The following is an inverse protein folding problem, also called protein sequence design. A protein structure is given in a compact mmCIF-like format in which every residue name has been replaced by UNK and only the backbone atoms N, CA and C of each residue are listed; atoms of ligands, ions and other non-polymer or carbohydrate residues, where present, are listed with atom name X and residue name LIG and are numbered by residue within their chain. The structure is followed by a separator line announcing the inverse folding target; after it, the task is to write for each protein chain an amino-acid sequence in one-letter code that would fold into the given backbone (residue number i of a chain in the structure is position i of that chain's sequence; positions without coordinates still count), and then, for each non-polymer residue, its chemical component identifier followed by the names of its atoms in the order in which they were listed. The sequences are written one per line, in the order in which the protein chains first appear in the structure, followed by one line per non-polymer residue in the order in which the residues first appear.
data_IF_300951526338
#
_entry.id   IF_300951526338
#
_cell.length_a   1.000
_cell.length_b   1.000
_cell.length_c   1.000
_cell.angle_alpha   90.00
_cell.angle_beta   90.00
_cell.angle_gamma   90.00
#
_symmetry.space_group_name_H-M   'P 1'
#
loop_
_entity.id
_entity.type
_entity.pdbx_description
1 polymer ?
#
# COMPACT_ATOMS: atom_id res chain seq x y z
N UNK A 1 -8.53 -52.31 -17.60
CA UNK A 1 -9.18 -53.29 -17.57
C UNK A 1 -10.42 -52.71 -16.87
N UNK A 2 -11.55 -53.38 -17.54
CA UNK A 2 -13.22 -52.83 -17.06
C UNK A 2 -13.51 -52.04 -16.66
N UNK A 3 -14.89 -51.27 -16.52
CA UNK A 3 -15.97 -51.69 -16.95
C UNK A 3 -16.86 -51.89 -16.00
N UNK A 4 -18.30 -50.94 -15.99
CA UNK A 4 -19.47 -50.98 -16.02
C UNK A 4 -20.36 -50.73 -14.73
N UNK A 5 -21.43 -49.63 -14.90
CA UNK A 5 -22.25 -49.29 -15.88
C UNK A 5 -23.91 -49.39 -14.95
N UNK A 6 -24.54 -48.57 -15.00
CA UNK A 6 -26.32 -48.30 -14.93
C UNK A 6 -26.64 -48.82 -14.00
N UNK A 7 -27.83 -47.71 -13.14
CA UNK A 7 -29.26 -48.30 -13.02
C UNK A 7 -29.87 -46.51 -12.82
N UNK A 8 -30.80 -46.14 -13.95
CA UNK A 8 -31.52 -45.45 -13.30
C UNK A 8 -33.10 -46.30 -12.68
N UNK A 9 -33.77 -45.66 -12.10
CA UNK A 9 -35.16 -45.70 -11.94
C UNK A 9 -35.79 -44.23 -11.34
N UNK A 10 -36.98 -44.05 -12.41
CA UNK A 10 -37.93 -43.05 -12.74
C UNK A 10 -39.12 -43.91 -11.32
N UNK A 11 -39.38 -43.47 -10.58
CA UNK A 11 -41.26 -43.20 -10.55
C UNK A 11 -42.19 -42.29 -9.80
N UNK A 12 -42.92 -41.92 -10.49
CA UNK A 12 -44.21 -41.09 -10.24
C UNK A 12 -45.21 -41.60 -9.33
N UNK A 13 -45.45 -41.14 -8.56
CA UNK A 13 -47.06 -41.07 -8.16
C UNK A 13 -47.45 -39.38 -7.51
N UNK A 14 -48.48 -39.12 -7.81
CA UNK A 14 -49.86 -38.43 -7.16
C UNK A 14 -50.01 -38.05 -6.08
N UNK A 15 -50.77 -36.75 -5.94
CA UNK A 15 -51.91 -36.08 -5.53
C UNK A 15 -52.38 -36.32 -4.42
N UNK A 16 -52.77 -36.03 -3.29
CA UNK A 16 -53.56 -35.88 -2.18
C UNK A 16 -53.99 -33.91 -2.26
N UNK A 17 -55.10 -33.59 -2.25
CA UNK A 17 -55.12 -32.29 -2.04
C UNK A 17 -55.92 -32.37 0.02
N UNK A 18 -55.28 -31.89 0.23
CA UNK A 18 -56.26 -31.32 1.37
C UNK A 18 -56.30 -29.60 1.59
N UNK A 19 -57.42 -29.28 1.56
CA UNK A 19 -57.81 -27.26 2.03
C UNK A 19 -57.65 -27.28 3.80
N UNK A 20 -57.07 -26.60 4.06
CA UNK A 20 -57.26 -25.79 5.35
C UNK A 20 -57.25 -24.86 5.53
N UNK A 21 -58.32 -23.63 5.62
CA UNK A 21 -59.10 -22.33 6.07
C UNK A 21 -57.65 -21.68 6.46
N UNK A 22 -57.56 -20.35 5.67
CA UNK A 22 -57.06 -19.00 6.43
C UNK A 22 -57.22 -18.41 7.49
N UNK A 23 -56.60 -18.14 8.32
CA UNK A 23 -56.58 -17.36 9.29
C UNK A 23 -55.77 -16.61 9.17
N UNK A 24 -56.57 -15.21 9.00
CA UNK A 24 -55.87 -14.17 8.66
C UNK A 24 -55.17 -13.20 10.28
N UNK A 25 -53.83 -13.44 10.32
CA UNK A 25 -53.14 -12.50 11.42
C UNK A 25 -52.76 -11.31 10.87
N UNK A 26 -52.95 -10.08 11.90
CA UNK A 26 -52.43 -9.07 11.62
C UNK A 26 -51.48 -8.87 11.55
N UNK A 27 -50.74 -8.20 10.27
CA UNK A 27 -49.37 -7.76 9.69
C UNK A 27 -49.04 -6.73 10.63
N UNK A 28 -47.86 -7.36 11.23
CA UNK A 28 -47.64 -6.03 12.51
C UNK A 28 -46.38 -5.54 11.09
N UNK A 29 -46.20 -4.75 10.54
CA UNK A 29 -45.37 -3.86 9.88
C UNK A 29 -44.25 -3.33 10.56
N UNK A 30 -43.51 -3.44 11.50
CA UNK A 30 -42.38 -3.06 11.65
C UNK A 30 -41.87 -2.71 10.91
N UNK A 31 -41.76 -1.63 10.39
CA UNK A 31 -40.65 -0.25 9.74
C UNK A 31 -39.26 -0.55 10.31
N UNK A 32 -38.55 -1.42 9.94
CA UNK A 32 -37.01 -1.62 9.90
C UNK A 32 -36.61 0.03 9.48
N UNK A 33 -36.64 1.42 10.39
CA UNK A 33 -35.94 2.31 9.76
C UNK A 33 -34.21 1.38 9.83
N UNK A 34 -34.25 1.70 8.77
CA UNK A 34 -32.61 1.21 8.43
C UNK A 34 -31.92 2.36 8.70
N UNK A 35 -31.01 2.93 10.27
CA UNK A 35 -30.45 3.57 10.73
C UNK A 35 -29.27 2.95 9.71
N UNK A 36 -29.26 2.90 8.78
CA UNK A 36 -27.09 3.17 8.19
C UNK A 36 -26.66 4.07 9.42
N UNK A 37 -26.08 3.80 10.36
CA UNK A 37 -24.95 4.43 10.99
C UNK A 37 -23.95 4.34 10.26
N UNK A 38 -23.33 5.09 9.87
CA UNK A 38 -22.12 5.08 8.66
C UNK A 38 -21.01 5.30 9.32
N UNK A 39 -21.15 3.75 10.47
CA UNK A 39 -19.83 3.74 11.10
C UNK A 39 -18.33 3.75 10.20
N UNK A 40 -17.66 4.73 11.05
CA UNK A 40 -16.24 5.05 10.09
C UNK A 40 -15.61 3.42 10.32
N UNK A 41 -14.74 3.68 9.00
CA UNK A 41 -14.01 2.04 9.27
C UNK A 41 -12.91 2.13 10.24
N UNK A 42 -12.45 1.15 10.47
CA UNK A 42 -11.34 0.96 11.82
C UNK A 42 -9.82 1.13 10.97
N UNK A 43 -9.48 2.29 12.05
CA UNK A 43 -7.70 2.20 11.90
C UNK A 43 -6.65 1.84 12.78
N UNK A 44 -6.00 0.87 12.79
CA UNK A 44 -5.20 0.47 13.78
C UNK A 44 -3.88 0.40 13.33
N UNK A 45 -3.25 0.73 12.00
CA UNK A 45 -1.80 0.94 11.85
C UNK A 45 -2.21 1.60 10.73
N UNK A 46 -0.84 2.68 10.73
CA UNK A 46 -0.39 3.01 9.35
C UNK A 46 1.33 3.05 8.98
N UNK A 47 1.39 2.49 7.73
CA UNK A 47 2.58 1.70 7.33
C UNK A 47 2.88 3.22 6.39
N UNK A 48 4.55 3.52 6.28
CA UNK A 48 4.95 4.31 5.21
C UNK A 48 6.15 3.78 4.91
N UNK A 49 5.82 4.72 3.69
CA UNK A 49 7.47 4.76 2.49
C UNK A 49 8.51 5.69 3.11
N UNK A 50 9.39 5.63 2.96
CA UNK A 50 11.06 6.77 3.34
C UNK A 50 11.12 8.17 2.77
N UNK A 51 11.45 7.27 1.29
CA UNK A 51 12.12 8.56 0.56
C UNK A 51 11.06 9.17 0.09
N UNK A 52 10.96 10.53 0.04
CA UNK A 52 9.58 11.37 -0.50
C UNK A 52 8.55 11.17 0.12
N UNK A 53 8.30 10.47 1.36
CA UNK A 53 7.37 10.47 2.14
C UNK A 53 7.51 10.57 3.86
N UNK A 54 8.53 9.96 4.62
CA UNK A 54 8.83 10.11 6.00
C UNK A 54 10.26 11.48 5.83
N UNK A 55 11.01 11.20 4.58
CA UNK A 55 12.27 12.10 4.22
C UNK A 55 12.14 12.81 2.85
N UNK A 56 12.83 13.98 2.98
CA UNK A 56 12.83 15.05 1.87
C UNK A 56 13.46 14.36 1.09
N UNK A 57 13.05 14.20 -0.15
CA UNK A 57 13.66 13.18 -1.27
C UNK A 57 14.79 14.15 -1.87
N UNK A 58 16.18 13.79 -1.68
CA UNK A 58 17.72 13.93 -1.15
C UNK A 58 18.34 13.47 -2.56
N UNK A 59 17.84 12.17 -3.12
CA UNK A 59 18.56 11.83 -3.80
C UNK A 59 17.72 12.68 -5.44
N UNK A 60 18.94 12.41 -6.20
CA UNK A 60 18.27 12.63 -7.82
C UNK A 60 17.83 11.49 -9.18
N UNK A 61 17.20 10.45 -8.37
CA UNK A 61 16.76 9.87 -9.22
C UNK A 61 17.22 9.90 -10.81
N UNK A 62 16.77 10.33 -11.57
CA UNK A 62 16.83 10.85 -12.79
C UNK A 62 18.68 10.77 -13.13
N UNK A 63 19.04 11.41 -12.23
CA UNK A 63 20.94 11.63 -12.49
C UNK A 63 21.24 10.18 -12.01
N UNK A 64 20.71 9.45 -10.99
CA UNK A 64 21.11 8.08 -11.08
C UNK A 64 21.00 6.93 -11.68
N UNK A 65 19.70 7.54 -12.96
CA UNK A 65 19.08 6.33 -13.47
C UNK A 65 20.35 6.23 -14.83
N UNK A 66 19.86 7.45 -15.46
CA UNK A 66 21.49 7.96 -15.88
C UNK A 66 22.54 7.39 -15.90
N UNK A 67 23.04 7.34 -14.80
CA UNK A 67 24.44 6.68 -14.45
C UNK A 67 24.21 5.18 -14.56
N UNK A 68 23.30 4.63 -14.16
CA UNK A 68 23.03 3.47 -14.37
C UNK A 68 22.52 3.01 -15.83
N UNK A 69 22.03 3.26 -16.04
CA UNK A 69 21.24 2.54 -17.60
C UNK A 69 22.29 3.24 -19.06
N UNK A 70 22.62 4.77 -18.62
CA UNK A 70 23.48 5.77 -19.87
C UNK A 70 21.82 6.54 -20.46
N UNK A 71 22.70 7.37 -21.03
CA UNK A 71 21.37 8.49 -21.49
C UNK A 71 20.42 7.90 -22.44
N UNK A 72 20.42 6.74 -23.45
CA UNK A 72 20.38 6.81 -24.60
C UNK A 72 19.13 6.04 -24.18
N UNK A 73 19.77 4.65 -23.20
CA UNK A 73 18.83 3.57 -22.72
C UNK A 73 17.31 4.15 -21.40
N UNK A 74 17.74 5.22 -20.84
CA UNK A 74 17.13 5.99 -20.14
C UNK A 74 15.94 6.99 -20.49
N UNK A 75 16.76 7.63 -21.76
CA UNK A 75 15.54 8.01 -22.52
C UNK A 75 14.24 7.22 -23.15
N UNK A 76 15.03 5.79 -23.95
CA UNK A 76 14.14 4.70 -24.08
C UNK A 76 12.96 4.62 -23.05
N UNK A 77 13.50 3.95 -21.73
CA UNK A 77 12.72 3.60 -20.67
C UNK A 77 11.55 4.64 -20.42
N UNK A 78 12.14 5.79 -20.56
CA UNK A 78 11.13 7.23 -19.20
C UNK A 78 10.09 6.85 -20.65
N UNK A 79 10.33 7.31 -21.74
CA UNK A 79 9.32 7.19 -22.79
C UNK A 79 7.83 5.86 -22.83
N UNK A 80 9.08 4.72 -22.04
CA UNK A 80 7.75 3.89 -22.11
C UNK A 80 7.07 3.50 -20.96
N UNK A 81 7.54 4.48 -20.14
CA UNK A 81 7.15 4.15 -18.52
C UNK A 81 6.93 5.68 -18.14
N UNK A 82 6.51 6.69 -18.32
CA UNK A 82 6.15 7.84 -18.08
C UNK A 82 5.80 7.76 -16.42
N UNK A 83 5.28 7.47 -16.08
CA UNK A 83 4.92 7.01 -14.60
C UNK A 83 5.74 6.67 -13.66
N UNK A 84 7.42 6.51 -14.21
CA UNK A 84 8.68 6.21 -13.35
C UNK A 84 9.01 4.52 -13.67
N UNK A 85 10.76 4.87 -13.62
CA UNK A 85 11.53 3.40 -13.94
C UNK A 85 11.44 2.63 -12.69
N UNK A 86 10.93 1.20 -12.71
CA UNK A 86 11.81 0.65 -11.58
C UNK A 86 12.81 -0.18 -12.02
N UNK A 87 13.99 0.62 -11.93
CA UNK A 87 15.39 0.24 -11.86
C UNK A 87 16.13 -1.29 -11.06
N UNK A 88 15.47 -0.93 -10.45
CA UNK A 88 15.83 -2.79 -9.61
C UNK A 88 15.72 -3.50 -10.08
N UNK A 89 14.67 -4.06 -10.61
CA UNK A 89 13.37 -5.07 -11.66
C UNK A 89 14.37 -4.84 -12.84
N UNK A 90 14.54 -3.65 -13.75
CA UNK A 90 15.41 -3.60 -14.80
C UNK A 90 16.75 -4.16 -15.05
N UNK A 91 17.50 -4.50 -13.64
CA UNK A 91 19.04 -4.79 -13.56
C UNK A 91 18.94 -5.83 -13.07
N UNK A 92 17.64 -6.59 -12.50
CA UNK A 92 17.59 -7.83 -12.26
C UNK A 92 18.03 -9.35 -13.79
N UNK A 93 17.80 -8.42 -14.74
CA UNK A 93 18.45 -9.25 -16.03
C UNK A 93 19.30 -9.18 -16.46
N UNK A 94 20.03 -8.12 -16.20
CA UNK A 94 21.67 -8.11 -16.06
C UNK A 94 22.38 -9.47 -16.15
N UNK A 95 23.99 -9.00 -16.93
CA UNK A 95 25.21 -10.24 -16.08
C UNK A 95 24.92 -9.87 -14.91
N UNK A 96 25.72 -10.91 -14.14
CA UNK A 96 26.14 -10.37 -12.71
C UNK A 96 27.49 -9.12 -12.56
N UNK A 97 28.34 -8.94 -13.49
CA UNK A 97 29.41 -8.08 -13.86
C UNK A 97 28.49 -6.53 -13.62
N UNK A 98 27.75 -6.67 -14.69
CA UNK A 98 26.90 -5.51 -15.06
C UNK A 98 25.88 -4.87 -13.73
N UNK A 99 25.40 -6.50 -13.21
CA UNK A 99 24.44 -6.04 -11.70
C UNK A 99 25.50 -5.62 -10.74
N UNK A 100 26.29 -5.87 -10.39
CA UNK A 100 27.08 -4.97 -9.69
C UNK A 100 27.81 -3.76 -9.86
N UNK A 101 28.63 -3.47 -10.96
CA UNK A 101 28.09 -1.64 -11.16
C UNK A 101 27.11 -1.25 -10.93
N UNK A 102 26.03 -1.70 -11.24
CA UNK A 102 24.76 -0.79 -11.75
C UNK A 102 24.04 -0.42 -9.88
N UNK A 103 25.12 -1.97 -9.04
CA UNK A 103 24.43 -1.69 -7.53
C UNK A 103 25.37 -0.87 -6.73
N UNK A 104 26.56 -0.78 -7.46
CA UNK A 104 27.92 0.16 -7.08
C UNK A 104 27.64 1.77 -7.21
N UNK A 105 26.90 1.85 -8.59
CA UNK A 105 26.18 3.35 -8.69
C UNK A 105 25.25 3.64 -7.98
N UNK A 106 24.04 2.97 -7.70
CA UNK A 106 23.02 3.26 -6.76
C UNK A 106 23.45 3.52 -5.25
N UNK A 107 24.26 2.65 -4.76
CA UNK A 107 24.90 2.67 -3.10
C UNK A 107 25.56 3.81 -3.10
N UNK A 108 26.24 4.49 -4.38
CA UNK A 108 26.74 5.79 -3.80
C UNK A 108 26.08 6.76 -3.97
N UNK A 109 25.07 7.13 -4.64
CA UNK A 109 23.89 8.21 -4.85
C UNK A 109 23.17 8.09 -3.37
N UNK A 110 22.90 6.65 -2.85
CA UNK A 110 22.49 6.29 -1.67
C UNK A 110 23.06 6.91 -0.46
N UNK A 111 24.18 6.84 -0.71
CA UNK A 111 25.03 6.77 0.62
C UNK A 111 25.33 8.62 0.42
N UNK A 112 24.89 9.05 -0.69
CA UNK A 112 24.95 10.90 -0.30
C UNK A 112 23.96 11.41 0.07
N UNK A 113 22.47 10.44 -0.33
CA UNK A 113 21.41 10.90 -0.02
C UNK A 113 20.88 11.07 1.40
N UNK A 114 22.39 9.60 1.97
CA UNK A 114 22.00 9.98 3.77
C UNK A 114 22.73 10.83 4.34
N UNK A 115 23.40 11.48 3.44
CA UNK A 115 24.59 12.51 4.56
C UNK A 115 23.70 13.65 4.70
N UNK A 116 22.67 13.68 3.66
CA UNK A 116 21.82 14.59 3.60
C UNK A 116 20.51 14.77 3.69
N UNK A 117 19.93 13.19 4.24
CA UNK A 117 19.28 13.14 4.94
C UNK A 117 18.54 14.19 5.51
N UNK A 118 16.90 14.55 5.49
CA UNK A 118 16.47 15.30 6.33
C UNK A 118 14.65 14.65 6.66
N UNK A 119 14.45 14.79 7.78
CA UNK A 119 12.59 14.42 8.09
C UNK A 119 11.65 15.58 7.14
N UNK A 120 10.73 14.68 6.44
CA UNK A 120 9.70 15.59 6.30
C UNK A 120 9.21 16.33 7.04
N UNK A 121 8.66 17.48 6.90
CA UNK A 121 7.58 18.86 7.38
C UNK A 121 6.80 17.99 7.77
N UNK A 122 6.25 17.70 9.47
CA UNK A 122 5.39 17.04 9.49
C UNK A 122 5.27 15.98 10.21
N UNK A 123 6.28 14.96 9.79
CA UNK A 123 6.18 13.80 10.29
C UNK A 123 6.75 13.33 11.53
N UNK A 124 7.46 14.03 11.93
CA UNK A 124 7.08 13.97 13.74
C UNK A 124 6.13 13.85 14.58
N UNK A 125 4.89 14.96 14.16
CA UNK A 125 4.09 15.34 15.01
C UNK A 125 3.18 14.74 14.25
N UNK A 126 2.74 13.93 13.22
CA UNK A 126 2.02 13.10 12.77
C UNK A 126 2.24 11.62 13.75
N UNK A 127 3.64 11.21 13.83
CA UNK A 127 4.16 10.15 14.52
C UNK A 127 3.45 10.30 16.18
N UNK A 128 3.70 11.73 16.37
CA UNK A 128 3.32 12.29 17.88
C UNK A 128 1.74 11.69 17.89
N UNK A 129 1.02 11.60 16.99
CA UNK A 129 -0.47 11.93 16.69
C UNK A 129 -0.81 10.97 16.48
N UNK A 130 -0.30 9.34 16.40
CA UNK A 130 -0.58 8.21 15.66
C UNK A 130 0.03 7.61 17.61
N UNK A 131 0.64 8.00 17.57
CA UNK A 131 1.04 7.41 19.25
C UNK A 131 0.15 7.29 20.36
N UNK A 132 -0.25 8.68 20.34
CA UNK A 132 -1.41 9.30 21.35
C UNK A 132 -2.74 8.23 21.09
N UNK A 133 -3.06 8.08 19.69
CA UNK A 133 -4.26 6.97 19.42
C UNK A 133 -3.96 5.60 19.47
N UNK A 134 -2.54 5.11 19.88
CA UNK A 134 -2.63 3.66 19.64
C UNK A 134 -2.21 3.57 18.88
N UNK A 135 -2.39 4.02 17.39
CA UNK A 135 -1.89 3.26 16.07
C UNK A 135 -0.64 3.14 16.01
N UNK A 136 -0.64 1.86 15.48
CA UNK A 136 0.68 0.76 14.95
C UNK A 136 1.58 1.90 13.61
N UNK A 137 2.84 1.82 14.19
CA UNK A 137 3.14 2.38 12.72
C UNK A 137 4.57 1.65 12.27
N UNK A 138 4.55 1.08 10.76
CA UNK A 138 5.14 0.28 10.22
C UNK A 138 6.07 1.43 8.72
N UNK A 139 6.96 0.68 8.83
CA UNK A 139 8.02 1.19 7.53
C UNK A 139 8.15 0.20 6.41
N UNK A 140 7.66 0.54 4.86
CA UNK A 140 8.38 -0.38 3.77
C UNK A 140 9.17 0.90 3.16
N UNK A 141 10.19 0.40 2.80
CA UNK A 141 10.94 1.20 1.78
C UNK A 141 11.61 0.73 0.69
N UNK A 142 12.01 0.95 -0.14
CA UNK A 142 12.95 -0.06 -1.70
C UNK A 142 14.54 0.48 -1.13
N UNK A 143 14.60 1.30 0.00
CA UNK A 143 15.88 1.56 0.26
C UNK A 143 16.86 0.35 0.98
N UNK A 144 18.11 0.78 1.50
CA UNK A 144 18.54 -0.85 2.15
C UNK A 144 18.01 -0.39 3.90
N UNK A 145 18.21 -1.69 4.68
CA UNK A 145 18.30 -1.59 5.81
C UNK A 145 19.15 -0.46 6.67
N UNK A 146 20.24 -0.25 6.08
CA UNK A 146 21.16 0.31 6.69
C UNK A 146 20.47 2.02 6.57
N UNK A 147 20.14 2.70 5.54
CA UNK A 147 19.75 3.66 5.78
C UNK A 147 18.07 3.85 6.50
N UNK A 148 17.27 3.11 6.75
CA UNK A 148 16.16 2.97 7.92
C UNK A 148 16.79 2.84 9.41
N UNK A 149 18.24 2.06 9.67
CA UNK A 149 18.53 2.07 10.80
C UNK A 149 19.06 3.80 11.41
N UNK A 150 20.00 4.52 10.38
CA UNK A 150 20.04 5.51 10.13
C UNK A 150 19.18 6.51 10.36
N UNK A 151 18.19 6.53 9.93
CA UNK A 151 16.71 7.28 10.12
C UNK A 151 16.38 6.92 11.52
N UNK A 152 16.43 5.82 12.05
CA UNK A 152 15.52 6.41 13.23
C UNK A 152 16.67 6.34 14.44
N UNK A 153 18.06 6.19 14.27
CA UNK A 153 19.16 6.94 14.88
C UNK A 153 18.93 8.66 14.92
N UNK A 154 18.96 8.89 14.13
CA UNK A 154 19.24 10.49 13.82
C UNK A 154 17.75 11.04 14.28
N UNK A 155 16.57 10.74 13.79
CA UNK A 155 15.18 11.57 14.07
C UNK A 155 14.55 10.51 15.29
N UNK A 156 15.01 9.90 16.07
CA UNK A 156 14.70 9.18 17.37
C UNK A 156 12.90 8.19 17.18
N UNK A 157 12.89 8.25 16.01
CA UNK A 157 11.23 8.44 15.48
C UNK A 157 11.33 6.70 15.34
N UNK A 158 10.84 5.89 15.62
CA UNK A 158 11.03 4.27 15.50
C UNK A 158 9.75 3.63 14.48
N UNK A 159 9.63 2.70 13.79
CA UNK A 159 8.88 2.12 12.89
C UNK A 159 8.98 0.91 13.25
N UNK A 160 8.00 -0.32 13.50
CA UNK A 160 8.14 -1.76 13.88
C UNK A 160 7.02 -2.32 12.98
N UNK A 161 7.20 -2.88 12.64
CA UNK A 161 8.22 -3.52 11.35
C UNK A 161 8.67 -2.02 10.78
N UNK A 162 9.71 -2.63 10.01
CA UNK A 162 10.73 -1.84 9.29
C UNK A 162 11.37 -2.34 8.28
N UNK A 163 10.59 -2.51 6.94
CA UNK A 163 11.30 -3.33 5.92
C UNK A 163 11.99 -2.55 4.83
N UNK A 164 13.70 -2.54 4.57
CA UNK A 164 14.16 -2.17 3.40
C UNK A 164 13.80 -3.35 2.27
N UNK A 165 14.48 -3.44 1.35
CA UNK A 165 14.72 -3.76 -0.06
C UNK A 165 15.45 -5.17 0.08
N UNK A 166 16.07 -5.77 1.42
CA UNK A 166 15.82 -6.82 1.31
C UNK A 166 15.06 -7.65 1.56
N UNK A 167 14.22 -7.83 2.38
CA UNK A 167 12.62 -7.68 2.71
C UNK A 167 12.09 -8.36 1.11
N UNK A 168 11.58 -9.75 0.92
CA UNK A 168 11.78 -9.92 -0.62
C UNK A 168 10.26 -10.71 -0.57
N UNK A 169 10.03 -10.59 -1.61
CA UNK A 169 9.50 -9.40 -2.90
C UNK A 169 8.95 -8.41 -2.09
N UNK A 170 9.60 -6.63 -2.54
CA UNK A 170 9.59 -6.12 -2.42
C UNK A 170 8.15 -4.98 -2.86
N UNK A 171 8.07 -3.39 -2.48
CA UNK A 171 6.97 -3.17 -3.36
C UNK A 171 7.09 -2.68 -5.03
N UNK A 172 6.35 -2.89 -5.51
CA UNK A 172 4.81 -3.00 -5.32
C UNK A 172 3.88 -4.37 -4.89
N UNK A 173 4.80 -5.21 -4.96
CA UNK A 173 4.34 -6.52 -4.32
C UNK A 173 3.27 -6.19 -2.84
N UNK A 174 2.65 -7.08 -2.38
CA UNK A 174 1.72 -6.57 -1.75
C UNK A 174 2.34 -7.41 -0.10
N UNK A 175 3.35 -8.41 -0.19
CA UNK A 175 3.98 -9.39 1.04
C UNK A 175 4.75 -8.73 2.03
N UNK A 176 5.26 -7.32 1.88
CA UNK A 176 5.55 -6.60 3.12
C UNK A 176 4.56 -6.01 3.47
N UNK A 177 3.54 -5.49 2.90
CA UNK A 177 2.40 -4.88 3.68
C UNK A 177 1.87 -5.97 4.65
N UNK A 178 1.42 -7.28 3.99
CA UNK A 178 0.54 -8.46 4.67
C UNK A 178 1.50 -8.89 5.63
N UNK A 179 2.78 -8.69 6.03
CA UNK A 179 3.83 -9.29 6.77
C UNK A 179 3.74 -8.44 7.80
N UNK A 180 3.73 -7.15 8.00
CA UNK A 180 3.33 -6.41 8.83
C UNK A 180 2.11 -6.09 9.66
N UNK A 181 1.06 -6.15 9.12
CA UNK A 181 -0.40 -6.85 9.09
C UNK A 181 -0.22 -8.03 10.26
N UNK A 182 0.54 -9.24 9.80
CA UNK A 182 0.41 -10.35 10.15
C UNK A 182 1.21 -10.27 11.99
N UNK A 183 2.34 -9.12 11.82
CA UNK A 183 3.29 -9.26 12.53
C UNK A 183 2.65 -7.96 13.41
N UNK A 184 1.94 -7.47 13.59
CA UNK A 184 0.77 -6.84 14.41
C UNK A 184 -0.54 -7.24 14.70
N UNK A 185 -1.04 -8.46 13.96
CA UNK A 185 -2.23 -9.12 14.20
C UNK A 185 -3.71 -8.13 13.68
N UNK A 186 -3.68 -7.70 12.95
CA UNK A 186 -4.10 -6.45 12.29
C UNK A 186 -4.52 -6.96 10.55
N UNK A 187 -5.90 -6.82 10.26
CA UNK A 187 -6.38 -6.95 8.80
C UNK A 187 -6.18 -6.13 8.18
N UNK A 188 -5.37 -6.11 6.79
CA UNK A 188 -5.07 -5.46 5.71
C UNK A 188 -6.30 -3.60 5.87
N UNK A 189 -7.49 -4.38 6.08
CA UNK A 189 -8.59 -3.41 5.78
C UNK A 189 -8.55 -2.46 7.25
N UNK A 190 -8.13 -2.77 7.99
CA UNK A 190 -7.72 -1.81 9.27
C UNK A 190 -6.28 -0.84 8.83
N UNK A 191 -5.41 -0.71 8.03
CA UNK A 191 -4.23 -0.35 7.62
C UNK A 191 -4.27 0.93 6.72
N UNK A 192 -3.36 1.67 6.71
CA UNK A 192 -3.18 2.38 5.61
C UNK A 192 -1.78 2.81 5.25
N UNK A 193 -1.79 2.40 3.72
CA UNK A 193 -0.45 2.41 3.51
C UNK A 193 0.02 3.83 2.96
N UNK A 194 0.51 4.87 3.30
CA UNK A 194 1.05 6.19 2.77
C UNK A 194 1.91 6.14 1.96
N UNK A 195 2.20 6.60 0.78
CA UNK A 195 3.88 7.13 0.40
C UNK A 195 3.37 7.98 -1.12
N UNK A 196 4.55 8.28 -1.21
CA UNK A 196 4.45 9.41 -2.80
C UNK A 196 4.58 8.47 -4.32
N UNK A 197 4.56 7.08 -4.04
CA UNK A 197 4.46 6.44 -5.40
C UNK A 197 3.17 6.08 -5.74
N UNK A 198 2.52 6.30 -6.97
CA UNK A 198 1.74 5.56 -7.66
C UNK A 198 1.79 3.72 -7.97
N UNK A 199 3.07 4.00 -8.65
CA UNK A 199 3.47 2.13 -8.79
C UNK A 199 4.06 1.40 -8.01
N UNK A 200 4.50 2.09 -6.71
CA UNK A 200 4.89 1.02 -5.75
C UNK A 200 4.30 1.23 -4.40
N UNK A 201 3.68 2.33 -3.51
CA UNK A 201 3.39 2.23 -2.58
C UNK A 201 1.77 2.35 -2.80
N UNK A 202 0.91 2.90 -3.71
CA UNK A 202 -0.45 2.79 -3.71
C UNK A 202 -1.09 1.22 -4.17
N UNK A 203 0.31 1.21 -5.21
CA UNK A 203 -0.12 -0.31 -5.28
C UNK A 203 0.10 -1.31 -5.09
N UNK A 204 1.04 -1.13 -4.22
CA UNK A 204 1.50 -2.63 -2.84
C UNK A 204 0.11 -1.86 -2.05
N UNK A 205 -0.14 -0.96 -1.21
CA UNK A 205 -1.73 -0.92 -0.66
C UNK A 205 -2.82 -1.51 -1.19
N UNK A 206 -3.37 -1.22 -2.46
CA UNK A 206 -4.46 -1.94 -2.87
C UNK A 206 -4.19 -3.11 -3.04
N UNK A 207 -2.76 -4.23 -3.56
CA UNK A 207 -3.24 -5.34 -3.61
C UNK A 207 -3.07 -6.15 -2.43
N UNK A 208 -2.81 -5.36 -1.23
CA UNK A 208 -2.92 -5.82 0.06
C UNK A 208 -4.54 -5.41 0.56
N UNK A 209 -5.28 -4.69 0.11
CA UNK A 209 -6.40 -4.81 0.32
C UNK A 209 -6.47 -4.03 1.68
N UNK A 210 -5.76 -2.64 1.84
CA UNK A 210 -5.40 -1.94 3.21
C UNK A 210 -5.61 -0.40 2.01
N UNK A 211 -6.32 0.59 2.93
CA UNK A 211 -6.18 1.39 3.04
C UNK A 211 -4.90 2.59 2.22
N UNK A 212 -5.13 3.18 1.04
CA UNK A 212 -4.17 4.52 0.72
C UNK A 212 -3.92 5.37 0.65
N UNK A 213 -3.21 6.09 1.03
CA UNK A 213 -3.20 7.18 0.78
C UNK A 213 -2.03 8.16 0.12
N UNK A 214 -2.31 8.73 -0.95
CA UNK A 214 -0.69 9.51 -2.52
C UNK A 214 -0.63 10.97 -1.41
N UNK A 215 0.83 10.95 -1.16
CA UNK A 215 1.13 12.25 -0.61
C UNK A 215 1.99 12.83 -1.84
N UNK A 216 1.89 13.48 -2.41
CA UNK A 216 1.47 14.47 -3.69
C UNK A 216 2.14 15.59 -3.40
N UNK A 217 3.28 16.34 -2.88
CA UNK A 217 3.85 17.80 -2.06
C UNK A 217 3.48 18.36 -3.61
N UNK A 218 4.30 18.29 -4.72
CA UNK A 218 4.34 18.82 -5.86
C UNK A 218 3.34 18.46 -7.26
N UNK A 219 1.82 18.24 -6.62
CA UNK A 219 0.90 17.94 -7.85
C UNK A 219 1.39 17.04 -9.02
N UNK A 220 2.30 15.81 -8.76
CA UNK A 220 2.92 15.22 -10.07
C UNK A 220 1.46 14.43 -10.23
N UNK A 221 0.73 14.00 -9.55
CA UNK A 221 -0.14 13.12 -10.22
C UNK A 221 -1.76 14.09 -10.65
N UNK A 222 -2.13 13.66 -12.01
CA UNK A 222 -3.85 13.97 -11.99
C UNK A 222 -4.40 13.11 -12.61
N UNK A 223 -5.62 13.51 -12.76
CA UNK A 223 -6.97 12.36 -13.32
C UNK A 223 -6.23 10.86 -14.35
N UNK A 224 -5.73 11.73 -15.24
CA UNK A 224 -5.32 10.51 -16.29
C UNK A 224 -4.28 9.80 -15.87
N UNK A 225 -3.41 9.92 -14.77
CA UNK A 225 -2.64 9.34 -14.19
C UNK A 225 -2.91 7.89 -13.18
N UNK A 226 -4.12 8.46 -13.24
CA UNK A 226 -4.96 7.47 -11.76
C UNK A 226 -5.26 6.62 -13.09
N UNK A 227 -6.44 7.18 -14.22
CA UNK A 227 -7.21 5.94 -15.42
C UNK A 227 -6.15 5.28 -15.91
N UNK A 228 -4.50 6.19 -16.40
CA UNK A 228 -4.27 4.89 -17.62
C UNK A 228 -3.55 3.54 -16.42
N UNK A 229 -2.80 4.24 -14.90
CA UNK A 229 -2.74 2.90 -14.03
C UNK A 229 -3.69 2.33 -13.45
N UNK A 230 -4.96 2.60 -13.53
CA UNK A 230 -5.71 1.90 -13.24
C UNK A 230 -5.86 1.94 -10.96
N UNK A 231 -4.70 2.48 -10.42
CA UNK A 231 -4.34 2.72 -9.64
C UNK A 231 -5.12 4.29 -8.79
N UNK A 232 -6.37 4.45 -8.93
CA UNK A 232 -6.91 5.12 -7.62
C UNK A 232 -6.44 5.02 -6.48
N UNK A 233 -5.67 5.82 -5.64
CA UNK A 233 -5.71 6.27 -3.88
C UNK A 233 -6.90 6.52 -3.54
N UNK A 234 -7.19 5.82 -2.02
CA UNK A 234 -8.06 6.10 -1.53
C UNK A 234 -8.38 7.76 -0.98
N UNK A 235 -7.20 8.28 -0.75
CA UNK A 235 -7.18 9.52 -0.87
C UNK A 235 -5.65 10.25 -1.39
N UNK A 236 -5.62 11.23 -1.44
CA UNK A 236 -4.63 12.33 -1.75
C UNK A 236 -4.18 13.11 -0.74
N UNK A 237 -3.08 13.51 -0.71
CA UNK A 237 -3.08 14.97 0.15
C UNK A 237 -1.34 15.30 -0.42
N UNK A 238 -1.09 16.57 -0.06
CA UNK A 238 0.05 17.49 -0.34
C UNK A 238 0.95 18.03 0.74
N UNK A 239 0.60 17.10 2.09
CA UNK A 239 1.57 17.65 3.03
C UNK A 239 0.90 16.59 4.03
N UNK A 240 2.14 15.62 4.94
CA UNK A 240 2.23 14.96 6.38
C UNK A 240 0.75 15.74 7.14
N UNK A 241 1.17 17.34 7.43
CA UNK A 241 0.06 17.53 8.46
C UNK A 241 -1.63 17.42 7.66
N UNK A 242 -1.57 17.24 6.83
CA UNK A 242 -3.10 17.14 6.47
C UNK A 242 -3.32 15.64 7.04
N UNK A 243 -2.55 14.46 7.10
CA UNK A 243 -3.15 13.49 6.93
C UNK A 243 -3.97 13.37 8.62
N UNK A 244 -3.30 14.07 9.62
CA UNK A 244 -4.33 13.93 11.00
C UNK A 244 -5.70 14.07 10.80
N UNK A 245 -5.96 15.41 10.27
CA UNK A 245 -7.32 15.37 9.87
C UNK A 245 -8.25 14.31 8.77
N UNK A 246 -7.35 14.25 8.11
CA UNK A 246 -7.98 13.48 7.20
C UNK A 246 -8.01 11.72 8.23
N UNK A 247 -7.47 11.04 8.73
CA UNK A 247 -8.07 9.86 9.77
C UNK A 247 -8.93 10.62 10.63
N UNK A 248 -8.85 11.31 11.53
CA UNK A 248 -9.98 11.74 12.85
C UNK A 248 -10.98 12.24 12.20
N UNK A 249 -11.28 12.63 10.65
CA UNK A 249 -12.34 12.68 9.57
C UNK A 249 -12.94 11.34 9.56
N UNK A 250 -12.55 10.48 9.11
CA UNK A 250 -12.91 9.14 7.79
C UNK A 250 -13.04 8.10 8.76
N UNK A 251 -11.89 7.93 9.59
CA UNK A 251 -11.30 6.74 10.48
C UNK A 251 -12.14 6.93 11.65
N UNK A 252 -12.34 5.29 12.85
CA UNK A 252 -12.56 4.86 14.26
C UNK A 252 -11.43 4.89 14.25
N UNK A 253 -10.65 5.57 15.16
CA UNK A 253 -9.30 5.66 15.35
C UNK A 253 -9.27 5.12 17.33
N UNK A 254 -10.54 4.80 18.07
CA UNK A 254 -10.28 3.88 19.11
C UNK A 254 -9.58 2.40 18.98
N UNK A 255 -8.44 2.54 20.00
CA UNK A 255 -7.82 1.48 20.25
C UNK A 255 -8.74 0.27 20.16
#
# INVERSE_FOLDING_TARGET
FFFWLYHLFSMTFLLSRTFLSLTLRPSCSISMANLTTNAKARLRGVVFDMDGTLTVPVIDFAAMYRSVLGEDEYKRIKAESPTGIDILHHIESWSSDKQQKAYEIIADYEKQGIDKLQIMPGAAELCGFLDSKKIKRGLITRNVKNAIDIFHQRYEVIFSPALGREFRPYKPNPDPLLHICSRWDIQPNEVMMVGDSLKDDIACGKRAGAFTCLLDETGRYGPDDFSVSGLQPDFKVDSLSKIQNLLETNFDLNP
#
